data_IF_192011682342
#
_entry.id   IF_192011682342
#
_cell.length_a   1.000
_cell.length_b   1.000
_cell.length_c   1.000
_cell.angle_alpha   90.00
_cell.angle_beta   90.00
_cell.angle_gamma   90.00
#
_symmetry.space_group_name_H-M   'P 1'
#
loop_
_entity.id
_entity.type
_entity.pdbx_description
1 polymer ?
#
# COMPACT_ATOMS: atom_id res chain seq x y z
N UNK A 1 -15.17 -20.24 2.39
CA UNK A 1 -16.51 -21.32 1.83
C UNK A 1 -17.31 -21.70 3.60
N UNK A 2 -16.59 -22.28 4.29
CA UNK A 2 -17.79 -22.38 5.76
C UNK A 2 -18.12 -20.95 5.97
N UNK A 3 -17.23 -20.16 6.30
CA UNK A 3 -17.45 -18.21 6.84
C UNK A 3 -18.52 -18.25 6.11
N UNK A 4 -18.74 -18.66 4.98
CA UNK A 4 -19.84 -17.69 3.53
C UNK A 4 -21.07 -18.22 4.03
N UNK A 5 -21.05 -19.83 4.04
CA UNK A 5 -22.61 -20.55 3.83
C UNK A 5 -23.19 -20.36 5.50
N UNK A 6 -21.88 -19.91 6.73
CA UNK A 6 -22.73 -19.53 8.38
C UNK A 6 -23.27 -17.82 7.85
N UNK A 7 -22.40 -16.87 7.17
CA UNK A 7 -23.16 -15.97 7.30
C UNK A 7 -24.39 -15.85 6.53
N UNK A 8 -24.92 -16.94 4.94
CA UNK A 8 -25.73 -16.75 4.78
C UNK A 8 -27.15 -17.13 5.65
N UNK A 9 -27.10 -18.03 7.03
CA UNK A 9 -27.59 -18.80 7.40
C UNK A 9 -27.77 -17.76 8.99
N UNK A 10 -27.03 -16.98 9.30
CA UNK A 10 -26.94 -15.82 10.17
C UNK A 10 -28.37 -15.10 10.28
N UNK A 11 -28.78 -14.66 11.24
CA UNK A 11 -30.35 -14.29 11.47
C UNK A 11 -29.68 -12.53 11.61
N UNK A 12 -28.29 -12.53 12.05
CA UNK A 12 -27.69 -10.95 12.27
C UNK A 12 -26.46 -11.23 11.77
N UNK A 13 -26.18 -11.13 10.25
CA UNK A 13 -24.83 -11.38 9.59
C UNK A 13 -23.95 -10.60 9.81
N UNK A 14 -22.54 -10.71 9.88
CA UNK A 14 -21.55 -9.60 9.83
C UNK A 14 -21.27 -9.13 8.94
N UNK A 15 -21.32 -9.84 7.72
CA UNK A 15 -20.89 -9.18 6.67
C UNK A 15 -21.92 -9.96 5.68
N UNK A 16 -23.29 -9.14 5.41
CA UNK A 16 -24.47 -9.43 4.43
C UNK A 16 -24.11 -10.03 2.99
N UNK A 17 -24.26 -10.95 2.47
CA UNK A 17 -23.44 -11.42 1.34
C UNK A 17 -24.44 -10.71 0.21
N UNK A 18 -25.87 -9.79 0.33
CA UNK A 18 -26.80 -9.29 -0.70
C UNK A 18 -25.96 -7.67 -1.09
N UNK A 19 -24.95 -7.46 0.00
CA UNK A 19 -24.11 -5.97 0.13
C UNK A 19 -23.09 -6.09 -1.61
N UNK A 20 -22.63 -7.36 -1.96
CA UNK A 20 -22.01 -7.91 -2.92
C UNK A 20 -22.24 -8.10 -3.86
N UNK A 21 -23.86 -8.45 -4.27
CA UNK A 21 -25.07 -7.57 -5.17
C UNK A 21 -24.58 -5.98 -5.90
N UNK A 22 -24.58 -5.35 -4.77
CA UNK A 22 -24.28 -3.70 -4.98
C UNK A 22 -22.50 -4.04 -5.84
N UNK A 23 -22.59 -3.69 -7.17
CA UNK A 23 -21.38 -2.96 -8.16
C UNK A 23 -19.96 -2.68 -7.38
N UNK A 24 -20.91 -0.94 -6.93
CA UNK A 24 -19.95 -0.40 -6.32
C UNK A 24 -19.67 -0.54 -4.91
N UNK A 25 -20.18 -1.36 -3.81
CA UNK A 25 -19.64 -1.97 -3.03
C UNK A 25 -18.39 -2.79 -2.96
N UNK A 26 -18.44 -3.66 -4.33
CA UNK A 26 -17.68 -4.78 -4.86
C UNK A 26 -16.56 -4.33 -4.97
N UNK A 27 -16.44 -3.39 -6.13
CA UNK A 27 -15.41 -2.49 -6.36
C UNK A 27 -14.77 -1.66 -5.41
N UNK A 28 -15.50 -0.88 -4.65
CA UNK A 28 -14.62 -0.48 -3.45
C UNK A 28 -13.90 -1.16 -2.71
N UNK A 29 -14.47 -2.36 -2.27
CA UNK A 29 -13.91 -3.27 -1.33
C UNK A 29 -12.54 -4.10 -2.12
N UNK A 30 -12.72 -4.09 -3.14
CA UNK A 30 -11.86 -4.69 -4.09
C UNK A 30 -10.13 -3.45 -4.05
N UNK A 31 -10.91 -2.23 -4.53
CA UNK A 31 -10.20 -1.09 -4.60
C UNK A 31 -9.66 -1.03 -3.24
N UNK A 32 -9.91 -1.10 -1.94
CA UNK A 32 -9.71 -1.39 -0.55
C UNK A 32 -8.57 -2.17 -0.48
N UNK A 33 -8.75 -3.29 -0.81
CA UNK A 33 -7.64 -4.27 -1.07
C UNK A 33 -6.43 -4.23 -1.49
N UNK A 34 -6.57 -3.11 -2.73
CA UNK A 34 -5.30 -2.88 -3.55
C UNK A 34 -4.26 -1.66 -3.21
N UNK A 35 -5.25 -1.10 -2.78
CA UNK A 35 -4.49 0.47 -1.69
C UNK A 35 -3.97 -0.13 -0.47
N UNK A 36 -4.24 -1.67 0.54
CA UNK A 36 -4.02 -1.92 0.99
C UNK A 36 -2.70 -2.36 0.79
N UNK A 37 -2.54 -3.27 0.04
CA UNK A 37 -1.38 -3.45 -0.67
C UNK A 37 0.04 -2.49 -0.98
N UNK A 38 -0.54 -1.89 -1.79
CA UNK A 38 -0.13 -0.61 -2.11
C UNK A 38 0.62 0.65 -0.76
N UNK A 39 -0.14 0.44 0.45
CA UNK A 39 -0.11 1.42 1.73
C UNK A 39 1.29 0.38 2.02
N UNK A 40 1.24 -1.16 2.34
CA UNK A 40 2.31 -1.57 3.10
C UNK A 40 3.80 -1.61 1.84
N UNK A 41 3.91 -1.45 0.74
CA UNK A 41 4.72 -1.41 -0.14
C UNK A 41 5.73 0.30 -0.42
N UNK A 42 4.56 0.96 0.08
CA UNK A 42 5.31 2.53 -0.02
C UNK A 42 5.54 2.92 1.65
N UNK A 43 4.79 2.51 2.78
CA UNK A 43 4.72 2.52 4.08
C UNK A 43 5.61 2.01 4.88
N UNK A 44 5.98 0.46 4.50
CA UNK A 44 6.73 -0.32 5.46
C UNK A 44 7.97 -0.99 4.52
N UNK A 45 8.04 -0.90 3.14
CA UNK A 45 9.34 -1.14 2.58
C UNK A 45 10.02 0.05 2.18
N UNK A 46 9.59 1.30 2.44
CA UNK A 46 10.18 2.54 2.02
C UNK A 46 11.28 3.14 3.08
N UNK A 47 10.65 2.61 4.02
CA UNK A 47 11.22 2.81 5.88
C UNK A 47 12.55 1.89 5.93
N UNK A 48 12.41 0.62 5.24
CA UNK A 48 13.31 -0.56 5.46
C UNK A 48 14.59 -0.17 4.68
N UNK A 49 13.78 0.13 3.16
CA UNK A 49 15.01 0.74 2.55
C UNK A 49 16.01 1.85 2.64
N UNK A 50 15.19 2.58 3.60
CA UNK A 50 15.92 3.56 4.25
C UNK A 50 16.87 3.20 5.52
N UNK A 51 16.47 2.05 6.77
CA UNK A 51 17.25 1.49 7.25
C UNK A 51 19.01 0.87 6.43
N UNK A 52 18.36 0.25 5.50
CA UNK A 52 19.48 -0.92 5.20
C UNK A 52 20.39 0.03 4.01
N UNK A 53 19.52 0.56 3.26
CA UNK A 53 20.08 0.65 2.01
C UNK A 53 21.47 2.39 2.57
N UNK A 54 20.41 3.35 2.89
CA UNK A 54 20.77 4.73 3.43
C UNK A 54 21.54 4.67 5.11
N UNK A 55 21.85 3.29 5.57
CA UNK A 55 22.21 3.18 6.37
C UNK A 55 21.33 4.19 7.71
N UNK A 56 20.41 4.40 7.52
CA UNK A 56 20.08 5.26 8.71
C UNK A 56 19.08 4.55 9.73
N UNK A 57 18.97 4.75 11.15
CA UNK A 57 18.49 4.36 12.48
C UNK A 57 17.15 4.59 12.27
N UNK A 58 16.17 3.27 12.53
CA UNK A 58 14.91 3.14 12.74
C UNK A 58 13.91 4.65 12.98
N UNK A 59 14.54 5.60 13.82
CA UNK A 59 13.89 6.74 14.32
C UNK A 59 14.05 7.75 12.90
N UNK A 60 15.32 8.03 12.13
CA UNK A 60 15.68 8.91 11.33
C UNK A 60 14.76 8.13 10.42
N UNK A 61 14.81 7.19 9.59
CA UNK A 61 13.74 6.30 8.80
C UNK A 61 12.55 7.09 8.61
N UNK A 62 12.08 7.00 10.12
CA UNK A 62 10.59 7.37 10.80
C UNK A 62 10.32 8.73 10.10
N UNK A 63 11.22 9.72 10.74
CA UNK A 63 11.26 11.05 10.41
C UNK A 63 10.94 11.37 8.43
N UNK A 64 12.09 10.32 8.25
CA UNK A 64 12.03 10.91 6.69
C UNK A 64 10.96 10.21 5.87
N UNK A 65 9.71 9.89 6.24
CA UNK A 65 8.40 9.30 5.95
C UNK A 65 7.58 10.73 5.95
N UNK A 66 7.74 11.87 6.82
CA UNK A 66 7.29 13.13 6.88
C UNK A 66 6.48 13.13 5.42
N UNK A 67 7.12 13.37 4.42
CA UNK A 67 6.73 13.92 3.18
C UNK A 67 6.22 12.91 2.81
N UNK A 68 5.64 12.08 2.45
CA UNK A 68 4.53 10.72 2.61
C UNK A 68 3.26 11.16 3.03
N UNK A 69 3.78 11.43 4.58
CA UNK A 69 2.52 11.48 5.33
C UNK A 69 1.49 12.92 4.95
N UNK A 70 2.52 14.02 4.97
CA UNK A 70 2.28 14.83 4.31
C UNK A 70 1.35 15.09 3.20
N UNK A 71 2.12 14.39 1.96
CA UNK A 71 1.32 13.66 0.68
C UNK A 71 -0.26 13.57 0.66
N UNK A 72 -0.22 12.17 1.81
CA UNK A 72 -1.30 11.68 2.36
C UNK A 72 -2.62 13.06 2.97
N UNK A 73 -2.26 13.04 3.39
CA UNK A 73 -3.10 14.12 4.60
C UNK A 73 -3.77 15.26 3.25
N UNK A 74 -2.51 15.85 3.11
CA UNK A 74 -2.75 17.24 1.92
C UNK A 74 -4.06 16.61 0.88
N UNK A 75 -4.04 15.69 0.25
CA UNK A 75 -4.49 15.05 -0.87
C UNK A 75 -5.86 14.93 -0.43
N UNK A 76 -5.77 14.03 0.48
CA UNK A 76 -7.21 13.60 1.43
C UNK A 76 -8.25 14.96 1.69
N UNK A 77 -7.66 16.08 2.53
CA UNK A 77 -8.42 17.15 2.79
C UNK A 77 -8.59 17.70 1.06
N UNK A 78 -7.88 18.08 0.50
CA UNK A 78 -8.32 18.02 -0.55
C UNK A 78 -9.11 17.65 -1.27
N UNK A 79 -9.70 16.34 -1.57
CA UNK A 79 -10.46 15.30 -2.62
C UNK A 79 -11.36 15.49 -1.36
N UNK A 80 -11.94 15.36 -0.03
CA UNK A 80 -12.77 15.70 0.82
C UNK A 80 -13.47 16.96 0.24
N UNK A 81 -12.91 17.98 0.20
CA UNK A 81 -13.29 19.14 0.15
C UNK A 81 -14.02 19.78 -1.45
N UNK A 82 -13.12 19.01 -2.20
CA UNK A 82 -14.11 19.19 -3.42
C UNK A 82 -14.96 18.40 -3.92
N UNK A 83 -15.22 16.99 -3.45
CA UNK A 83 -16.14 16.23 -3.47
C UNK A 83 -17.51 16.92 -2.68
N UNK A 84 -17.18 17.46 -1.67
CA UNK A 84 -18.12 18.24 -0.82
C UNK A 84 -18.41 19.63 -1.64
N UNK A 85 -18.05 19.68 -2.27
CA UNK A 85 -18.18 21.25 -3.14
C UNK A 85 -18.81 20.70 -4.53
N UNK A 86 -18.72 19.92 -5.11
CA UNK A 86 -18.93 19.72 -6.74
C UNK A 86 -19.47 18.10 -6.72
N UNK A 87 -20.03 17.61 -5.72
CA UNK A 87 -20.86 16.28 -5.33
C UNK A 87 -20.15 15.68 -6.75
N UNK A 88 -18.87 15.20 -6.78
CA UNK A 88 -18.35 14.31 -8.02
C UNK A 88 -16.95 13.54 -7.51
N UNK A 89 -17.16 12.39 -7.09
CA UNK A 89 -15.90 11.61 -6.50
C UNK A 89 -15.31 10.89 -7.15
N UNK A 90 -15.59 10.38 -8.26
CA UNK A 90 -15.21 9.41 -9.24
C UNK A 90 -13.81 9.25 -9.96
N UNK A 91 -13.60 11.12 -9.85
CA UNK A 91 -12.02 11.67 -10.71
C UNK A 91 -11.13 11.13 -9.67
N UNK A 92 -11.46 11.12 -8.50
CA UNK A 92 -10.04 11.18 -7.33
C UNK A 92 -9.45 9.92 -7.40
N UNK A 93 -10.49 8.84 -7.06
CA UNK A 93 -9.92 7.13 -6.91
C UNK A 93 -9.02 6.93 -8.48
N UNK A 94 -9.66 7.35 -9.65
CA UNK A 94 -8.72 6.53 -10.89
C UNK A 94 -7.70 8.15 -11.44
N UNK A 95 -7.39 8.93 -10.75
CA UNK A 95 -6.26 10.04 -10.33
C UNK A 95 -5.00 9.43 -9.67
N UNK A 96 -5.83 8.89 -8.16
CA UNK A 96 -4.96 8.69 -7.66
C UNK A 96 -4.48 7.14 -7.58
N UNK A 97 -5.23 6.44 -8.12
CA UNK A 97 -4.61 5.05 -8.32
C UNK A 97 -3.65 5.21 -9.75
N UNK A 98 -3.79 6.20 -10.64
CA UNK A 98 -2.71 6.27 -11.60
C UNK A 98 -1.36 7.28 -11.07
N UNK A 99 -1.81 8.30 -10.35
CA UNK A 99 -0.62 8.71 -9.97
C UNK A 99 0.24 7.58 -8.57
N UNK A 100 -0.18 6.61 -8.14
CA UNK A 100 0.20 5.90 -7.15
C UNK A 100 0.95 4.79 -7.53
N UNK A 101 0.25 4.63 -9.04
CA UNK A 101 1.08 3.74 -9.82
C UNK A 101 2.42 4.45 -10.44
N UNK A 102 2.17 5.88 -11.37
CA UNK A 102 3.37 6.05 -11.77
C UNK A 102 4.52 6.11 -10.53
N UNK A 103 3.92 6.84 -9.21
CA UNK A 103 4.74 7.08 -8.20
C UNK A 103 5.86 5.64 -7.69
N UNK A 104 5.50 4.61 -7.62
CA UNK A 104 5.60 3.18 -7.69
C UNK A 104 6.64 2.87 -8.11
N UNK A 105 6.27 3.01 -9.73
CA UNK A 105 7.45 2.80 -10.47
C UNK A 105 8.56 4.08 -10.94
N UNK A 106 8.15 4.99 -9.75
CA UNK A 106 9.97 6.02 -10.10
C UNK A 106 10.46 5.47 -8.85
N UNK A 107 9.82 4.74 -7.90
CA UNK A 107 10.60 4.15 -6.95
C UNK A 107 11.27 2.83 -7.13
N UNK A 108 11.19 2.54 -8.60
CA UNK A 108 12.08 1.25 -8.98
C UNK A 108 13.32 2.04 -9.48
N UNK A 109 13.53 3.32 -9.77
CA UNK A 109 14.94 3.88 -9.97
C UNK A 109 15.69 4.58 -8.99
N UNK A 110 15.50 4.29 -7.31
CA UNK A 110 15.78 4.33 -6.25
C UNK A 110 17.59 3.93 -6.48
N UNK A 111 18.69 4.47 -6.28
CA UNK A 111 20.06 4.17 -6.10
C UNK A 111 20.53 4.02 -4.58
N UNK A 112 21.56 3.51 -4.34
CA UNK A 112 22.61 4.20 -3.09
C UNK A 112 22.87 5.15 -3.15
N UNK A 113 23.23 6.15 -4.13
CA UNK A 113 23.60 7.56 -4.90
C UNK A 113 22.46 8.58 -4.32
N UNK A 114 20.97 7.68 -4.64
CA UNK A 114 19.89 9.07 -4.71
C UNK A 114 20.09 9.83 -3.51
N UNK A 115 19.42 11.32 -3.91
CA UNK A 115 19.45 12.15 -2.43
C UNK A 115 18.25 12.19 -2.04
N UNK A 116 17.90 12.54 -0.90
CA UNK A 116 16.60 12.32 -0.16
C UNK A 116 15.64 13.57 -0.28
N UNK A 117 16.60 14.35 -1.03
CA UNK A 117 15.05 15.32 -2.05
C UNK A 117 14.06 14.73 -2.74
N UNK A 118 14.99 13.78 -3.86
CA UNK A 118 14.30 12.65 -4.96
C UNK A 118 13.50 11.77 -4.23
N UNK A 119 14.20 11.14 -2.91
CA UNK A 119 13.21 10.39 -2.35
C UNK A 119 11.89 10.61 -1.70
N UNK A 120 12.29 11.95 -1.18
CA UNK A 120 10.64 12.75 -1.07
C UNK A 120 9.88 13.30 -1.82
N UNK A 121 10.56 13.85 -3.07
CA UNK A 121 9.22 13.88 -3.96
C UNK A 121 8.88 13.23 -4.09
N UNK A 122 9.09 11.44 -4.18
CA UNK A 122 8.56 10.30 -4.66
C UNK A 122 7.49 9.80 -3.60
N UNK A 123 8.15 9.93 -2.18
CA UNK A 123 7.27 9.63 -1.38
C UNK A 123 5.98 10.49 -1.19
N UNK A 124 5.88 11.82 -1.29
CA UNK A 124 4.86 12.67 -1.61
C UNK A 124 3.92 12.46 -2.68
N UNK A 125 4.60 12.14 -3.97
CA UNK A 125 3.55 11.60 -4.90
C UNK A 125 2.80 10.55 -4.60
N UNK A 126 3.29 9.21 -4.07
CA UNK A 126 3.25 8.27 -3.34
C UNK A 126 1.57 8.19 -2.41
N UNK A 127 2.00 9.25 -1.36
CA UNK A 127 1.29 9.45 -0.67
C UNK A 127 -0.23 10.56 -0.82
N UNK A 128 0.16 11.19 -2.14
CA UNK A 128 -1.04 12.06 -2.67
C UNK A 128 -2.03 10.99 -3.37
N UNK A 129 -1.15 9.96 -3.91
CA UNK A 129 -2.49 9.40 -4.82
C UNK A 129 -2.88 8.56 -3.73
N UNK A 130 -1.93 8.13 -2.60
CA UNK A 130 -3.30 7.01 -1.63
C UNK A 130 -3.93 8.39 -0.83
N UNK A 131 -3.60 9.60 -0.61
CA UNK A 131 -4.78 10.50 -0.15
C UNK A 131 -6.09 10.11 -0.52
N UNK A 132 -6.14 10.78 -2.53
CA UNK A 132 -6.64 10.75 -2.95
C UNK A 132 -7.57 9.88 -3.09
N UNK A 133 -7.42 8.65 -3.45
CA UNK A 133 -7.86 7.18 -3.32
C UNK A 133 -8.37 6.82 -1.92
N UNK A 134 -7.87 7.01 -0.80
CA UNK A 134 -8.27 6.39 0.37
C UNK A 134 -9.32 7.03 1.09
N UNK A 135 -9.48 8.49 1.19
CA UNK A 135 -10.78 8.87 1.52
C UNK A 135 -12.01 9.24 0.60
N UNK A 136 -11.72 8.90 -0.65
CA UNK A 136 -12.73 8.99 -2.00
C UNK A 136 -13.38 7.47 -2.36
N UNK A 137 -12.87 6.75 -1.72
CA UNK A 137 -13.61 5.20 -1.52
C UNK A 137 -14.47 4.85 -0.18
N UNK A 138 -14.41 5.48 0.53
CA UNK A 138 -15.31 5.07 1.84
C UNK A 138 -16.60 6.46 1.15
N UNK A 139 -15.93 7.48 0.59
CA UNK A 139 -17.31 8.57 0.54
C UNK A 139 -17.95 7.72 -0.94
N UNK A 140 -17.64 7.05 -1.30
CA UNK A 140 -18.19 6.36 -2.68
C UNK A 140 -18.91 4.83 -2.16
N UNK A 141 -18.45 3.92 -1.53
CA UNK A 141 -18.99 3.31 -0.32
C UNK A 141 -20.49 3.55 0.28
N UNK A 142 -20.66 5.07 0.88
CA UNK A 142 -21.39 4.98 1.94
C UNK A 142 -22.40 5.59 0.74
N UNK A 143 -22.34 6.25 -0.03
CA UNK A 143 -22.68 6.79 -1.21
C UNK A 143 -23.67 5.86 -2.00
N UNK A 144 -23.36 4.50 -1.72
CA UNK A 144 -24.04 3.22 -2.45
C UNK A 144 -24.67 2.46 -1.34
N UNK A 145 -24.62 2.44 -0.44
CA UNK A 145 -25.42 1.94 0.41
C UNK A 145 -26.45 2.28 1.29
N UNK A 146 -27.15 1.50 1.61
CA UNK A 146 -28.34 2.27 2.64
C UNK A 146 -27.42 2.38 3.33
N UNK A 147 -28.43 3.56 4.45
CA UNK A 147 -27.81 3.68 6.06
C UNK A 147 -28.12 3.14 6.93
N UNK A 148 -28.85 2.15 7.05
CA UNK A 148 -28.50 0.97 8.05
C UNK A 148 -27.20 0.22 7.62
N UNK A 149 -26.97 0.04 6.20
CA UNK A 149 -25.78 -1.03 5.95
C UNK A 149 -24.16 0.06 5.67
N UNK A 150 -24.27 1.20 6.08
CA UNK A 150 -23.38 1.96 6.07
C UNK A 150 -21.79 1.46 7.10
N UNK A 151 -22.37 1.40 8.54
CA UNK A 151 -21.48 1.01 9.59
C UNK A 151 -20.78 -0.27 9.04
N UNK A 152 -21.93 -1.87 8.40
CA UNK A 152 -21.14 -2.85 7.93
C UNK A 152 -20.15 -2.89 6.45
N UNK A 153 -20.78 -1.92 5.94
CA UNK A 153 -19.68 -1.93 4.60
C UNK A 153 -18.90 -1.01 5.25
N UNK A 154 -18.65 -0.18 5.47
CA UNK A 154 -17.92 0.99 5.95
C UNK A 154 -16.35 -0.34 6.88
N UNK A 155 -16.56 -1.26 7.06
CA UNK A 155 -15.89 -2.00 8.75
C UNK A 155 -15.67 -3.31 6.77
N UNK A 156 -16.21 -3.83 6.41
CA UNK A 156 -15.88 -4.31 5.32
C UNK A 156 -14.75 -3.97 4.38
N UNK A 157 -15.28 -2.67 4.28
CA UNK A 157 -14.11 -2.11 3.37
C UNK A 157 -12.42 -1.74 4.13
N UNK A 158 -12.54 -1.62 5.23
CA UNK A 158 -11.71 -1.88 6.54
C UNK A 158 -10.83 -3.35 6.16
N UNK A 159 -11.51 -3.90 6.21
CA UNK A 159 -11.47 -5.43 7.11
C UNK A 159 -10.31 -5.64 5.25
N UNK A 160 -11.39 -5.61 3.88
CA UNK A 160 -10.57 -5.77 2.27
C UNK A 160 -9.27 -5.50 2.43
N UNK A 161 -8.83 -3.58 2.89
CA UNK A 161 -7.61 -3.13 3.09
C UNK A 161 -6.79 -3.92 4.27
N UNK A 162 -6.98 -3.95 4.97
CA UNK A 162 -6.30 -5.42 5.85
C UNK A 162 -5.84 -6.41 5.28
N UNK A 163 -6.71 -7.16 4.51
CA UNK A 163 -6.44 -8.39 3.93
C UNK A 163 -5.41 -7.79 2.40
N UNK A 164 -5.42 -7.03 2.07
CA UNK A 164 -4.97 -6.57 1.16
C UNK A 164 -3.25 -6.27 1.63
N UNK A 165 -3.46 -4.93 2.44
CA UNK A 165 -1.93 -5.06 3.40
C UNK A 165 -1.10 -6.71 3.36
N UNK A 166 -2.19 -7.58 4.64
CA UNK A 166 -1.22 -8.57 4.68
C UNK A 166 -0.97 -9.52 3.32
N UNK A 167 -2.06 -9.85 2.42
CA UNK A 167 -1.13 -9.98 1.02
C UNK A 167 -0.09 -9.59 0.59
N UNK A 168 -0.10 -8.18 0.39
CA UNK A 168 0.82 -7.36 0.13
C UNK A 168 2.33 -7.74 0.98
N UNK A 169 2.11 -7.52 2.21
CA UNK A 169 3.52 -8.05 3.20
C UNK A 169 4.08 -9.15 2.64
N UNK A 170 3.19 -10.12 2.34
CA UNK A 170 3.47 -11.84 1.97
C UNK A 170 3.87 -11.68 0.85
N UNK A 171 3.52 -11.34 -0.27
CA UNK A 171 4.30 -11.40 -1.46
C UNK A 171 4.99 -10.13 -1.68
N UNK A 172 5.32 -9.30 -1.46
CA UNK A 172 6.77 -8.21 -0.84
C UNK A 172 7.54 -8.88 0.04
N UNK A 173 7.23 -9.60 0.88
CA UNK A 173 8.35 -9.49 1.90
C UNK A 173 9.37 -11.16 1.19
N UNK A 174 8.49 -11.94 0.37
CA UNK A 174 8.69 -13.17 0.10
C UNK A 174 9.69 -13.02 -1.36
N UNK A 175 8.85 -11.90 -2.43
CA UNK A 175 9.98 -11.85 -3.62
C UNK A 175 11.01 -10.58 -2.96
N UNK A 176 11.20 -10.11 -2.46
CA UNK A 176 12.43 -9.04 -1.16
C UNK A 176 13.32 -10.49 -1.23
N UNK A 177 12.81 -11.33 -0.22
CA UNK A 177 13.88 -12.46 0.09
C UNK A 177 14.27 -13.40 -0.71
N UNK A 178 13.57 -14.01 -1.68
CA UNK A 178 13.99 -14.47 -2.82
C UNK A 178 14.97 -13.64 -3.73
N UNK A 179 14.73 -12.88 -4.09
CA UNK A 179 15.33 -11.77 -4.77
C UNK A 179 16.86 -11.35 -4.38
N UNK A 180 16.63 -10.84 -2.81
CA UNK A 180 18.09 -11.02 -2.30
C UNK A 180 18.70 -12.22 -2.01
N UNK A 181 18.92 -12.82 -1.76
CA UNK A 181 19.04 -14.65 -1.88
C UNK A 181 19.97 -14.68 -3.10
N UNK A 182 19.32 -14.14 -4.19
CA UNK A 182 19.75 -14.22 -5.49
C UNK A 182 20.70 -13.32 -5.89
N UNK A 183 20.86 -12.21 -5.60
CA UNK A 183 21.75 -11.21 -5.66
C UNK A 183 22.96 -11.12 -4.86
N UNK A 184 22.32 -11.67 -3.44
CA UNK A 184 23.60 -12.13 -3.24
C UNK A 184 24.47 -13.26 -2.95
N UNK A 185 23.80 -13.97 -3.85
CA UNK A 185 24.42 -15.31 -4.46
C UNK A 185 25.25 -14.94 -5.67
N UNK A 186 24.37 -14.19 -6.27
CA UNK A 186 25.81 -13.67 -8.06
C UNK A 186 26.74 -12.41 -7.30
N UNK A 187 26.42 -11.91 -6.42
CA UNK A 187 27.56 -10.83 -5.93
C UNK A 187 28.73 -11.73 -5.30
N UNK A 188 27.99 -12.20 -4.29
CA UNK A 188 29.21 -12.83 -3.63
C UNK A 188 30.11 -13.96 -4.73
N UNK A 189 29.08 -14.78 -5.56
CA UNK A 189 30.15 -15.50 -6.67
C UNK A 189 31.33 -15.05 -7.53
N UNK A 190 30.55 -13.57 -7.92
CA UNK A 190 31.10 -12.51 -8.69
C UNK A 190 32.60 -12.24 -8.00
N UNK A 191 32.40 -11.97 -6.80
CA UNK A 191 33.20 -11.09 -5.93
C UNK A 191 34.75 -12.33 -5.60
N UNK A 192 33.98 -13.87 -5.39
CA UNK A 192 35.04 -15.23 -5.01
C UNK A 192 35.90 -15.19 -6.33
N UNK A 193 35.60 -14.94 -7.12
CA UNK A 193 36.36 -15.14 -8.99
C UNK A 193 37.30 -14.12 -9.12
N UNK A 194 36.74 -12.53 -8.68
CA UNK A 194 37.81 -11.72 -8.34
C UNK A 194 39.11 -11.48 -7.11
N UNK A 195 38.58 -11.86 -6.20
CA UNK A 195 39.38 -12.05 -5.11
C UNK A 195 38.80 -12.69 -4.03
N UNK A 196 39.25 -14.70 -4.17
CA UNK A 196 39.14 -15.41 -3.27
C UNK A 196 39.99 -15.29 -1.69
N UNK A 197 40.40 -14.47 -1.87
CA UNK A 197 40.73 -14.20 -0.21
C UNK A 197 39.96 -13.71 0.49
N UNK A 198 38.58 -12.53 0.46
CA UNK A 198 37.93 -11.89 0.60
C UNK A 198 36.89 -12.81 1.20
N UNK A 199 36.57 -14.33 0.59
CA UNK A 199 35.65 -15.27 0.62
C UNK A 199 35.89 -15.94 2.33
N UNK A 200 36.99 -16.24 2.96
CA UNK A 200 37.35 -16.82 3.70
C UNK A 200 37.17 -15.89 5.26
N UNK A 201 36.75 -14.46 4.89
CA UNK A 201 36.47 -13.64 6.38
C UNK A 201 34.47 -13.30 5.85
N UNK A 202 34.13 -13.94 5.33
CA UNK A 202 32.55 -13.89 5.14
C UNK A 202 31.65 -14.97 5.70
N UNK A 203 30.74 -14.22 6.35
CA UNK A 203 29.47 -15.76 6.99
C UNK A 203 28.46 -15.35 6.24
N UNK A 204 28.40 -16.11 4.82
CA UNK A 204 27.18 -16.04 4.54
C UNK A 204 26.22 -16.54 4.81
N UNK A 205 25.74 -16.54 6.14
CA UNK A 205 24.42 -17.08 6.72
C UNK A 205 23.41 -15.13 6.57
N UNK A 206 22.19 -15.50 6.89
CA UNK A 206 21.60 -14.46 6.75
C UNK A 206 21.62 -13.54 8.26
N UNK A 207 22.01 -13.97 9.23
CA UNK A 207 22.76 -13.64 10.45
C UNK A 207 23.87 -12.60 10.64
N UNK A 208 24.89 -12.99 9.39
CA UNK A 208 25.99 -12.95 9.21
C UNK A 208 25.66 -11.50 8.31
N UNK A 209 25.10 -11.56 7.18
CA UNK A 209 24.77 -10.37 6.24
C UNK A 209 24.17 -9.60 6.97
N UNK A 210 23.11 -9.52 8.02
CA UNK A 210 22.16 -8.69 8.68
C UNK A 210 23.75 -8.41 9.73
N UNK A 211 24.71 -8.55 9.88
CA UNK A 211 25.88 -7.52 10.65
C UNK A 211 26.63 -7.42 10.44
N UNK A 212 26.68 -8.05 8.69
CA UNK A 212 27.76 -6.76 7.94
C UNK A 212 27.29 -5.74 7.78
N UNK A 213 26.03 -5.81 7.34
CA UNK A 213 25.20 -4.36 6.80
C UNK A 213 25.50 -3.40 8.35
N UNK A 214 24.98 -4.01 9.76
CA UNK A 214 24.55 -3.12 10.37
C UNK A 214 26.07 -2.64 10.79
N UNK A 215 26.62 -3.53 10.61
CA UNK A 215 28.77 -3.35 11.34
C UNK A 215 29.10 -3.13 10.47
N UNK A 216 29.35 -1.89 9.54
CA UNK A 216 30.49 -1.59 8.21
C UNK A 216 31.60 -1.47 8.17
N UNK A 217 32.16 -1.64 9.38
CA UNK A 217 33.48 -1.70 9.76
C UNK A 217 34.24 -3.26 10.50
N UNK A 218 33.86 -4.28 10.60
CA UNK A 218 33.51 -5.56 10.54
C UNK A 218 34.10 -6.25 9.44
N UNK A 219 33.60 -5.83 7.97
CA UNK A 219 34.26 -6.23 6.87
C UNK A 219 34.54 -5.41 5.70
N UNK A 220 35.56 -6.06 4.69
CA UNK A 220 36.06 -5.30 3.70
C UNK A 220 34.71 -4.23 2.76
N UNK A 221 35.09 -3.43 2.33
CA UNK A 221 34.18 -2.38 2.29
C UNK A 221 33.74 -2.81 1.01
N UNK A 222 33.88 -3.13 0.18
CA UNK A 222 33.59 -4.28 -0.96
C UNK A 222 32.49 -5.41 -0.45
N UNK A 223 33.06 -6.19 0.08
CA UNK A 223 31.66 -7.04 0.64
C UNK A 223 30.73 -6.16 1.54
N UNK A 224 31.15 -5.30 1.98
CA UNK A 224 29.31 -4.24 2.37
C UNK A 224 28.86 -3.82 1.23
N UNK A 225 29.52 -3.32 0.20
CA UNK A 225 29.09 -2.49 -1.04
C UNK A 225 28.19 -3.33 -1.95
N UNK A 226 28.72 -5.05 -1.45
CA UNK A 226 27.89 -5.93 -2.65
C UNK A 226 27.12 -6.40 -2.23
N UNK A 227 26.74 -6.62 -0.93
CA UNK A 227 25.44 -6.47 0.04
C UNK A 227 24.46 -5.56 -0.09
N UNK A 228 24.73 -4.10 0.25
CA UNK A 228 23.95 -3.05 -0.18
C UNK A 228 23.58 -2.71 -1.94
N UNK A 229 24.40 -3.58 -2.72
CA UNK A 229 23.72 -3.24 -4.03
C UNK A 229 23.02 -4.42 -4.23
N UNK A 230 22.80 -5.32 -3.74
CA UNK A 230 21.51 -6.72 -3.78
C UNK A 230 20.97 -6.50 -2.92
N UNK A 231 20.74 -5.58 -2.02
CA UNK A 231 19.64 -5.46 -1.01
C UNK A 231 19.01 -4.23 -1.93
N UNK A 232 19.39 -3.12 -2.78
CA UNK A 232 18.93 -2.35 -3.74
C UNK A 232 18.30 -2.92 -4.99
N UNK A 233 18.84 -3.74 -5.55
CA UNK A 233 18.29 -4.50 -6.70
C UNK A 233 16.95 -5.21 -6.72
N UNK A 234 17.37 -6.00 -5.48
CA UNK A 234 15.96 -6.87 -4.59
C UNK A 234 14.95 -5.51 -4.25
N UNK A 235 14.97 -4.53 -3.85
CA UNK A 235 14.08 -3.72 -3.78
C UNK A 235 13.72 -3.41 -5.21
N UNK A 236 13.88 -2.58 -6.27
CA UNK A 236 13.69 -2.59 -7.12
C UNK A 236 13.11 -3.57 -8.23
N UNK A 237 12.83 -4.81 -7.76
CA UNK A 237 11.95 -5.61 -8.61
C UNK A 237 10.69 -5.79 -7.23
N UNK A 238 11.14 -5.54 -5.99
CA UNK A 238 9.95 -5.73 -4.75
C UNK A 238 8.79 -4.33 -5.28
N UNK A 239 9.03 -3.19 -5.75
CA UNK A 239 8.86 -2.12 -6.46
C UNK A 239 7.96 -2.05 -7.41
N UNK A 240 8.69 -2.90 -8.60
CA UNK A 240 8.33 -3.46 -10.23
C UNK A 240 7.28 -4.16 -9.60
N UNK A 241 7.00 -5.15 -8.65
CA UNK A 241 6.13 -5.71 -8.68
C UNK A 241 5.32 -5.66 -7.90
N UNK A 242 5.16 -4.11 -7.00
CA UNK A 242 3.72 -3.71 -6.47
C UNK A 242 3.07 -3.05 -7.77
N UNK A 243 3.89 -2.11 -8.96
CA UNK A 243 3.04 -1.77 -9.88
C UNK A 243 1.85 -2.07 -10.57
N UNK A 244 1.90 -3.64 -11.14
CA UNK A 244 0.99 -4.09 -11.33
C UNK A 244 -0.07 -4.43 -10.59
N UNK A 245 0.10 -4.21 -9.63
CA UNK A 245 -1.46 -4.51 -8.41
C UNK A 245 -1.62 -2.75 -8.28
N UNK A 246 -1.19 -2.15 -8.42
CA UNK A 246 -1.35 -0.72 -8.15
C UNK A 246 -2.05 -0.38 -9.23
N UNK A 247 -1.87 -0.63 -10.74
CA UNK A 247 -2.30 -0.33 -12.42
C UNK A 247 -3.81 -1.25 -12.27
N UNK A 248 -3.46 -2.35 -11.64
CA UNK A 248 -4.69 -3.43 -11.52
C UNK A 248 -5.94 -2.47 -10.29
N UNK A 249 -5.80 -1.90 -10.12
CA UNK A 249 -6.60 -0.63 -9.14
C UNK A 249 -6.81 0.49 -9.46
N UNK A 250 -5.85 0.81 -10.44
CA UNK A 250 -6.40 2.21 -11.49
C UNK A 250 -7.44 1.53 -12.82
N UNK A 251 -7.48 -0.34 -12.99
CA UNK A 251 -8.45 -0.35 -13.53
C UNK A 251 -9.77 -0.59 -13.19
N UNK A 252 -9.47 -0.75 -11.81
CA UNK A 252 -10.45 -1.05 -11.25
C UNK A 252 -12.09 0.00 -10.80
N UNK A 253 -10.86 1.42 -10.51
CA UNK A 253 -11.01 2.91 -10.68
C UNK A 253 -12.00 3.19 -11.61
N UNK A 254 -11.42 3.14 -12.76
CA UNK A 254 -11.91 3.57 -13.99
C UNK A 254 -13.53 2.49 -14.16
N UNK A 255 -13.98 1.47 -13.56
CA UNK A 255 -14.92 0.85 -13.80
C UNK A 255 -16.39 1.34 -12.68
N UNK A 256 -15.61 1.98 -11.43
CA UNK A 256 -16.30 2.76 -10.66
C UNK A 256 -17.76 3.67 -11.28
N UNK A 257 -18.74 3.74 -10.42
CA UNK A 257 -20.27 4.43 -11.03
C UNK A 257 -19.81 5.57 -10.20
N UNK A 258 -20.40 6.64 -11.01
CA UNK A 258 -20.13 7.98 -10.46
C UNK A 258 -21.84 8.19 -9.73
N UNK A 259 -22.11 7.85 -9.04
CA UNK A 259 -23.68 8.24 -8.07
C UNK A 259 -23.58 9.63 -7.48
N UNK A 260 -25.01 9.65 -7.78
CA UNK A 260 -25.24 11.74 -7.07
C UNK A 260 -24.53 11.47 -5.63
N UNK A 261 -24.18 12.60 -4.99
CA UNK A 261 -24.16 12.31 -3.77
C UNK A 261 -25.51 12.37 -2.76
N UNK A 262 -25.73 11.42 -1.61
CA UNK A 262 -26.71 11.61 -1.04
C UNK A 262 -26.65 13.23 -0.36
N UNK A 263 -27.80 13.92 -0.09
CA UNK A 263 -28.20 15.08 0.57
C UNK A 263 -28.40 15.20 2.08
N UNK A 264 -27.72 16.11 3.09
CA UNK A 264 -28.53 15.85 4.35
C UNK A 264 -29.87 15.47 4.82
N UNK A 265 -31.03 15.84 3.93
CA UNK A 265 -31.84 15.93 3.61
C UNK A 265 -32.36 14.37 3.21
N UNK A 266 -31.44 13.59 2.57
CA UNK A 266 -32.06 12.10 2.42
C UNK A 266 -31.45 11.51 3.10
N UNK A 267 -30.45 11.69 4.24
CA UNK A 267 -29.82 11.19 5.65
C UNK A 267 -31.27 11.46 6.47
N UNK A 268 -31.62 12.42 6.43
CA UNK A 268 -33.04 13.21 7.73
C UNK A 268 -34.01 11.53 7.32
N UNK A 269 -34.00 11.58 6.07
CA UNK A 269 -35.82 10.89 5.54
C UNK A 269 -35.23 9.62 5.78
N UNK A 270 -34.14 8.97 5.44
CA UNK A 270 -33.91 7.68 5.64
C UNK A 270 -33.86 7.42 7.13
N UNK A 271 -33.22 7.87 8.06
CA UNK A 271 -32.94 8.14 9.27
C UNK A 271 -34.27 7.65 10.39
N UNK A 272 -35.48 8.64 9.70
CA UNK A 272 -36.89 8.79 9.98
C UNK A 272 -37.67 7.04 10.02
N UNK A 273 -37.44 6.95 8.80
CA UNK A 273 -37.84 5.71 8.14
C UNK A 273 -37.56 4.68 9.41
N UNK A 274 -35.96 4.63 9.44
CA UNK A 274 -35.60 2.82 10.17
C UNK A 274 -36.16 3.21 11.66
N UNK A 275 -36.13 4.49 12.05
CA UNK A 275 -35.98 4.81 13.47
C UNK A 275 -38.02 4.13 13.17
N UNK A 276 -38.75 4.93 12.38
CA UNK A 276 -40.19 3.75 12.34
C UNK A 276 -40.19 2.49 11.93
N UNK A 277 -39.36 1.63 11.51
CA UNK A 277 -39.10 0.40 11.45
C UNK A 277 -39.23 -0.52 12.74
N UNK A 278 -38.21 0.22 13.72
CA UNK A 278 -37.88 -0.21 14.93
C UNK A 278 -38.63 -0.34 15.99
N UNK A 279 -39.68 0.53 15.49
CA UNK A 279 -40.86 0.63 16.36
C UNK A 279 -41.94 0.05 16.65
N UNK A 280 -42.43 0.07 15.22
CA UNK A 280 -43.23 -1.40 14.64
C UNK A 280 -43.11 -2.85 14.71
#
# INVERSE_FOLDING_TARGET
VVFVIWEEKAEEPILPMRLFKNHTFTLTSLLGAVIGAGLFGAVIMLPLYLQIVKSNSATAAGLKLIPLMLGIVSMSIFSGKQITTHGKYKKFPIIGTAIMTVAILMLTTLTRSTPYWQLSIYAIIVGAGLGLSMQTIVIALQNAVDYHDMGVATSANTFFRSLGSVFGSAIFGAVLNNRLAHYMASGFSNLAHKDPSVMSTINITPAGITNMIANPKSVPLVVHNTALDAYTNAFHIVFFTAAPITAFGFVLALMLRELPLRTSHDYAVAREEAAGEAIG
#
